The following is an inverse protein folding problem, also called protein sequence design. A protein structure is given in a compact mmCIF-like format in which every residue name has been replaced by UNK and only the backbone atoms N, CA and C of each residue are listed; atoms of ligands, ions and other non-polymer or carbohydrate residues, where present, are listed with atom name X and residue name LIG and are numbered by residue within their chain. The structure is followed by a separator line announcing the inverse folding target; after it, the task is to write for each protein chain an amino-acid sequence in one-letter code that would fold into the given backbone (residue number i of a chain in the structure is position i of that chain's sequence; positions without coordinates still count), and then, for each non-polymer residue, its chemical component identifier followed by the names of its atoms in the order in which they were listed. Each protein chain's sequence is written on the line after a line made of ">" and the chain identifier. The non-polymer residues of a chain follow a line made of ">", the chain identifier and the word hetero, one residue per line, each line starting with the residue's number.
data_IF_018548531143
#
_entry.id   IF_018548531143
#
_cell.length_a   1.000
_cell.length_b   1.000
_cell.length_c   1.000
_cell.angle_alpha   90.00
_cell.angle_beta   90.00
_cell.angle_gamma   90.00
#
_symmetry.space_group_name_H-M   'P 1'
#
loop_
_entity.id
_entity.type
_entity.pdbx_description
1 polymer ?
#
# COMPACT_ATOMS: atom_id res chain seq x y z
N UNK A 1 14.82 37.20 -14.36
CA UNK A 1 13.66 37.32 -15.14
C UNK A 1 12.52 36.19 -15.30
N UNK A 2 11.75 35.71 -14.11
CA UNK A 2 10.84 34.61 -14.66
C UNK A 2 9.28 35.53 -14.73
N UNK A 3 9.16 34.71 -15.43
CA UNK A 3 7.64 34.95 -16.01
C UNK A 3 6.48 33.88 -15.38
N UNK A 4 5.62 34.80 -15.00
CA UNK A 4 4.48 33.43 -14.08
C UNK A 4 3.50 33.83 -15.03
N UNK A 5 2.63 33.02 -15.50
CA UNK A 5 1.54 32.96 -16.63
C UNK A 5 0.16 32.50 -15.45
N UNK A 6 -0.21 33.59 -15.02
CA UNK A 6 -1.80 33.52 -14.71
C UNK A 6 -3.07 33.13 -15.84
N UNK A 7 -3.20 31.63 -15.63
CA UNK A 7 -4.40 31.66 -17.09
C UNK A 7 -5.67 31.86 -16.33
N UNK A 8 -6.66 32.75 -16.11
CA UNK A 8 -7.90 32.64 -15.36
C UNK A 8 -8.83 31.96 -16.56
N UNK A 9 -9.64 30.88 -16.35
CA UNK A 9 -11.04 30.72 -17.34
C UNK A 9 -9.91 29.55 -18.20
N UNK A 10 -9.57 28.32 -18.49
CA UNK A 10 -9.44 27.28 -19.59
C UNK A 10 -10.21 26.41 -20.05
N UNK A 11 -11.24 26.68 -21.01
CA UNK A 11 -11.74 25.72 -21.92
C UNK A 11 -11.84 24.35 -21.64
N UNK A 12 -13.26 23.71 -21.15
CA UNK A 12 -12.76 22.00 -21.60
C UNK A 12 -11.81 21.43 -22.60
N UNK A 13 -10.99 20.90 -21.99
CA UNK A 13 -9.81 20.20 -22.97
C UNK A 13 -9.95 19.11 -23.06
N UNK A 14 -10.74 18.47 -24.09
CA UNK A 14 -11.14 17.61 -24.56
C UNK A 14 -9.86 17.52 -25.89
N UNK A 15 -8.62 16.45 -25.83
CA UNK A 15 -7.48 16.35 -27.04
C UNK A 15 -7.44 15.01 -26.94
N UNK A 16 -8.12 13.95 -27.62
CA UNK A 16 -7.44 12.78 -28.32
C UNK A 16 -6.01 13.41 -28.84
N UNK A 17 -4.94 12.98 -28.60
CA UNK A 17 -3.73 13.44 -29.07
C UNK A 17 -2.42 11.79 -29.05
N UNK A 18 -1.86 11.45 -30.50
CA UNK A 18 -1.57 10.41 -30.79
C UNK A 18 -0.33 11.33 -30.68
N UNK A 19 1.09 11.55 -29.79
CA UNK A 19 2.16 12.48 -29.52
C UNK A 19 3.30 11.64 -30.08
N UNK A 20 3.75 11.20 -31.36
CA UNK A 20 5.16 10.64 -31.23
C UNK A 20 6.22 11.84 -31.09
N UNK A 21 7.57 11.33 -30.62
CA UNK A 21 8.61 12.04 -29.63
C UNK A 21 7.57 13.85 -29.52
N UNK A 22 7.54 13.98 -28.34
CA UNK A 22 7.49 15.09 -27.70
C UNK A 22 8.45 15.77 -26.73
N UNK A 23 9.61 16.74 -27.23
CA UNK A 23 10.56 17.44 -26.08
C UNK A 23 9.76 17.63 -25.03
N UNK A 24 10.84 17.35 -24.04
CA UNK A 24 10.27 17.82 -22.62
C UNK A 24 9.35 19.15 -22.39
N UNK A 25 8.39 18.29 -21.39
CA UNK A 25 7.26 19.24 -20.93
C UNK A 25 7.16 19.08 -19.91
N UNK A 26 7.97 20.09 -19.44
CA UNK A 26 7.98 21.08 -18.07
C UNK A 26 6.70 21.91 -18.13
N UNK A 27 5.47 21.58 -17.36
CA UNK A 27 4.64 22.70 -16.92
C UNK A 27 4.86 22.95 -15.55
N UNK A 28 5.26 24.28 -15.39
CA UNK A 28 4.92 25.03 -14.28
C UNK A 28 3.98 25.97 -14.14
N UNK A 29 2.45 25.06 -13.89
CA UNK A 29 1.10 25.39 -13.89
C UNK A 29 0.37 25.80 -12.42
N UNK A 30 0.01 26.99 -12.20
CA UNK A 30 -0.98 26.93 -11.18
C UNK A 30 -2.50 26.97 -11.61
N UNK A 31 -3.47 26.17 -11.27
CA UNK A 31 -4.13 26.00 -12.34
C UNK A 31 -5.96 26.35 -11.34
N UNK A 32 -6.51 27.11 -11.13
CA UNK A 32 -8.04 27.42 -10.66
C UNK A 32 -9.45 27.29 -11.13
N UNK A 33 -9.58 26.20 -10.67
CA UNK A 33 -11.69 25.76 -11.24
C UNK A 33 -10.84 25.31 -12.68
N UNK A 34 -10.17 24.15 -12.49
CA UNK A 34 -10.21 23.65 -14.42
C UNK A 34 -11.78 22.20 -14.21
N UNK A 35 -12.43 22.84 -15.17
CA UNK A 35 -13.13 22.03 -15.89
C UNK A 35 -12.73 21.09 -16.11
N UNK A 36 -13.47 19.34 -15.58
CA UNK A 36 -12.87 18.34 -15.93
C UNK A 36 -11.64 17.91 -16.74
N UNK A 37 -10.37 17.64 -16.06
CA UNK A 37 -9.50 16.78 -16.84
C UNK A 37 -9.58 15.47 -17.47
N UNK A 38 -9.68 15.19 -18.58
CA UNK A 38 -9.72 14.13 -19.30
C UNK A 38 -8.80 13.86 -20.26
N UNK A 39 -7.57 13.09 -19.66
CA UNK A 39 -6.68 13.15 -21.62
C UNK A 39 -6.40 11.31 -21.54
N UNK A 40 -6.80 10.76 -22.42
CA UNK A 40 -6.53 9.84 -23.25
C UNK A 40 -4.94 9.82 -23.94
N UNK A 41 -4.17 9.83 -23.66
CA UNK A 41 -2.42 9.79 -24.17
C UNK A 41 -2.22 8.75 -24.62
N UNK A 42 -1.52 7.96 -25.66
CA UNK A 42 -0.67 7.01 -25.93
C UNK A 42 0.80 7.86 -26.35
N UNK A 43 1.59 7.75 -25.11
CA UNK A 43 3.19 8.31 -25.38
C UNK A 43 3.43 7.17 -25.45
N UNK A 44 4.82 7.68 -26.52
CA UNK A 44 5.92 6.74 -26.86
C UNK A 44 7.31 7.39 -27.20
N UNK A 45 8.27 6.98 -26.19
CA UNK A 45 9.97 7.99 -25.53
C UNK A 45 9.31 9.21 -25.53
N UNK A 46 9.14 9.19 -23.91
CA UNK A 46 9.32 10.63 -23.44
C UNK A 46 10.39 10.53 -22.65
N UNK A 47 11.05 11.51 -23.29
CA UNK A 47 12.49 11.29 -22.70
C UNK A 47 12.38 11.85 -21.45
N UNK A 48 11.67 12.90 -20.44
CA UNK A 48 11.57 13.27 -18.61
C UNK A 48 10.40 13.30 -18.75
N UNK A 49 9.52 13.36 -18.16
CA UNK A 49 8.12 14.33 -17.70
C UNK A 49 8.23 14.72 -15.96
N UNK A 50 8.70 16.11 -15.73
CA UNK A 50 8.70 16.73 -14.33
C UNK A 50 7.04 17.42 -14.53
N UNK A 51 6.45 17.16 -13.59
CA UNK A 51 5.07 17.73 -13.02
C UNK A 51 5.64 18.57 -11.94
N UNK A 52 4.95 19.77 -11.62
CA UNK A 52 5.00 20.67 -10.28
C UNK A 52 3.64 21.51 -10.51
N UNK A 53 2.81 20.72 -9.69
CA UNK A 53 1.27 21.58 -9.85
C UNK A 53 0.38 21.67 -8.67
N UNK A 54 -0.26 22.24 -8.46
CA UNK A 54 -0.87 22.95 -7.56
C UNK A 54 -2.12 22.92 -8.23
N UNK A 55 -3.06 22.20 -7.74
CA UNK A 55 -4.47 22.15 -7.74
C UNK A 55 -5.30 22.34 -7.05
N UNK A 56 -6.10 23.44 -7.64
CA UNK A 56 -7.57 23.74 -6.14
C UNK A 56 -8.88 23.40 -7.13
N UNK A 57 -9.80 22.72 -6.56
CA UNK A 57 -11.21 22.60 -7.54
C UNK A 57 -11.34 22.10 -8.28
N UNK A 58 -10.43 20.34 -8.56
CA UNK A 58 -10.68 19.77 -9.91
C UNK A 58 -12.06 18.76 -9.52
N UNK A 59 -13.19 19.04 -9.87
CA UNK A 59 -14.36 18.34 -9.70
C UNK A 59 -14.05 16.59 -10.48
N UNK A 60 -13.16 16.14 -11.21
CA UNK A 60 -12.93 15.18 -11.72
C UNK A 60 -12.06 14.80 -12.66
N UNK A 61 -10.79 13.89 -12.07
CA UNK A 61 -9.70 13.68 -13.28
C UNK A 61 -9.60 12.34 -13.44
N UNK A 62 -9.73 11.73 -14.73
CA UNK A 62 -9.62 10.62 -15.23
C UNK A 62 -8.33 10.88 -16.42
N UNK A 63 -7.32 9.60 -15.81
CA UNK A 63 -6.49 9.18 -16.90
C UNK A 63 -6.31 7.81 -17.33
N UNK A 64 -6.45 7.71 -18.84
CA UNK A 64 -5.79 5.96 -19.14
C UNK A 64 -4.73 6.63 -19.83
N UNK A 65 -3.81 6.09 -19.38
CA UNK A 65 -2.00 6.09 -20.46
C UNK A 65 -1.40 4.72 -20.37
N UNK A 66 -1.30 4.88 -21.54
CA UNK A 66 -0.03 3.69 -22.30
C UNK A 66 1.21 4.41 -22.44
N UNK A 67 2.40 4.05 -21.52
CA UNK A 67 3.45 4.73 -21.62
C UNK A 67 4.81 3.60 -22.13
N UNK A 68 5.25 3.88 -22.93
CA UNK A 68 6.23 3.03 -23.35
C UNK A 68 7.72 3.40 -23.52
N UNK A 69 9.00 2.85 -22.65
CA UNK A 69 10.57 3.96 -22.55
C UNK A 69 10.50 5.08 -21.73
N UNK A 70 10.24 5.44 -20.81
CA UNK A 70 10.30 6.45 -19.92
C UNK A 70 11.22 6.30 -19.27
N UNK A 71 12.81 7.19 -19.23
CA UNK A 71 13.95 7.03 -18.44
C UNK A 71 13.75 7.61 -16.93
N UNK A 72 12.66 9.02 -16.23
CA UNK A 72 12.87 9.48 -15.58
C UNK A 72 11.62 9.82 -15.01
N UNK A 73 10.46 9.90 -14.02
CA UNK A 73 9.40 10.65 -13.90
C UNK A 73 9.42 11.09 -12.66
N UNK A 74 9.31 11.98 -12.15
CA UNK A 74 9.22 12.64 -10.67
C UNK A 74 8.28 13.83 -10.87
N UNK A 75 7.23 13.83 -9.20
CA UNK A 75 5.77 14.62 -9.66
C UNK A 75 5.86 14.78 -8.29
N UNK A 76 5.98 16.39 -7.63
CA UNK A 76 5.40 16.87 -6.54
C UNK A 76 4.18 17.65 -6.59
N UNK A 77 3.33 16.99 -6.04
CA UNK A 77 1.70 17.81 -6.44
C UNK A 77 1.37 18.05 -4.68
N UNK A 78 0.19 19.27 -4.85
CA UNK A 78 -0.56 19.01 -3.73
C UNK A 78 -1.55 19.70 -4.15
N UNK A 79 -2.93 18.55 -3.84
CA UNK A 79 -4.00 18.77 -4.32
C UNK A 79 -5.29 19.10 -3.27
N UNK A 80 -6.19 19.88 -3.37
CA UNK A 80 -7.14 20.77 -2.47
C UNK A 80 -8.77 20.32 -3.15
N UNK A 81 -9.54 19.64 -2.26
CA UNK A 81 -10.80 19.40 -2.70
C UNK A 81 -10.75 18.84 -4.19
N UNK A 82 -10.68 17.27 -3.78
CA UNK A 82 -10.47 15.96 -5.36
C UNK A 82 -11.66 15.50 -5.27
N UNK A 83 -13.25 15.55 -6.02
CA UNK A 83 -13.89 14.91 -5.54
C UNK A 83 -13.71 13.30 -6.24
N UNK A 84 -12.81 12.96 -7.43
CA UNK A 84 -12.67 11.78 -8.20
C UNK A 84 -12.08 11.67 -8.65
N UNK A 85 -10.62 10.89 -8.37
CA UNK A 85 -9.22 10.13 -9.40
C UNK A 85 -9.75 8.74 -9.58
N UNK A 86 -9.41 8.67 -11.14
CA UNK A 86 -9.10 7.23 -11.11
C UNK A 86 -8.52 7.30 -12.22
N UNK A 87 -7.12 6.17 -11.95
CA UNK A 87 -6.22 6.28 -13.09
C UNK A 87 -5.96 4.19 -13.22
N UNK A 88 -6.04 4.05 -14.66
CA UNK A 88 -4.96 3.14 -15.24
C UNK A 88 -4.17 3.47 -15.91
N UNK A 89 -3.00 2.79 -15.57
CA UNK A 89 -1.64 2.55 -16.21
C UNK A 89 -0.87 1.45 -16.44
N UNK A 90 -0.25 1.29 -17.71
CA UNK A 90 0.16 0.52 -18.06
C UNK A 90 1.99 0.74 -18.56
N UNK A 91 2.87 0.42 -17.66
CA UNK A 91 4.23 0.70 -17.73
C UNK A 91 5.08 -0.06 -18.68
N UNK A 92 5.85 -0.04 -19.57
CA UNK A 92 7.25 -0.85 -20.05
C UNK A 92 8.57 -0.08 -20.06
N UNK A 93 9.20 -0.62 -18.87
CA UNK A 93 10.42 -0.39 -18.59
C UNK A 93 10.42 1.27 -18.23
N UNK A 94 10.74 1.30 -16.90
CA UNK A 94 10.46 2.61 -16.45
C UNK A 94 12.09 2.14 -15.33
N UNK A 95 12.70 3.25 -15.44
CA UNK A 95 14.22 2.98 -14.61
C UNK A 95 14.36 3.59 -13.11
N UNK A 96 13.52 4.78 -12.82
CA UNK A 96 12.85 5.56 -11.75
C UNK A 96 12.04 6.28 -11.51
N UNK A 97 11.19 5.97 -10.19
CA UNK A 97 10.16 6.88 -10.50
C UNK A 97 10.23 7.19 -8.54
N UNK A 98 9.43 8.69 -8.18
CA UNK A 98 10.22 9.40 -7.56
C UNK A 98 8.26 10.31 -7.21
N UNK A 99 7.75 9.68 -6.12
CA UNK A 99 6.67 10.47 -5.74
C UNK A 99 6.40 11.53 -4.25
N UNK A 100 5.98 12.35 -3.80
CA UNK A 100 5.27 13.09 -3.11
C UNK A 100 3.91 13.52 -3.41
N UNK A 101 3.15 13.17 -2.42
CA UNK A 101 2.06 13.97 -2.59
C UNK A 101 0.98 14.36 -1.52
N UNK A 102 0.50 14.81 -0.91
CA UNK A 102 -0.27 15.27 0.04
C UNK A 102 -1.79 16.29 -0.36
N UNK A 103 -2.94 15.35 0.17
CA UNK A 103 -4.41 15.52 -0.37
C UNK A 103 -5.08 15.38 1.13
N UNK A 104 -5.92 16.77 0.70
CA UNK A 104 -7.07 16.66 1.57
C UNK A 104 -8.50 17.14 0.91
N UNK A 105 -9.32 15.94 1.64
CA UNK A 105 -10.82 16.58 1.14
C UNK A 105 -10.60 15.16 -0.09
N UNK A 106 -10.99 13.92 -0.02
CA UNK A 106 -10.57 13.38 -1.55
C UNK A 106 -11.87 12.04 -1.40
N UNK A 107 -13.20 11.99 -1.97
CA UNK A 107 -14.19 11.49 -2.33
C UNK A 107 -13.95 10.24 -2.24
N UNK A 108 -13.06 9.78 -3.44
CA UNK A 108 -12.96 8.13 -4.08
C UNK A 108 -11.90 8.31 -4.94
N UNK A 109 -10.51 7.15 -4.41
CA UNK A 109 -9.74 7.13 -5.21
C UNK A 109 -9.84 5.53 -6.02
N UNK A 110 -9.64 5.49 -6.73
CA UNK A 110 -9.55 3.76 -7.81
C UNK A 110 -7.76 3.87 -8.43
N UNK A 111 -7.26 2.81 -8.00
CA UNK A 111 -5.66 2.90 -9.05
C UNK A 111 -5.52 1.17 -9.46
N UNK A 112 -6.02 1.09 -10.58
CA UNK A 112 -4.98 0.04 -11.14
C UNK A 112 -3.36 0.49 -11.90
N UNK A 113 -3.02 -0.59 -11.64
CA UNK A 113 -1.42 -0.45 -12.49
C UNK A 113 -1.06 -1.56 -12.76
N UNK A 114 0.23 -1.87 -13.87
CA UNK A 114 1.04 -2.85 -14.45
C UNK A 114 1.91 -2.70 -14.64
N UNK A 115 3.23 -3.09 -14.08
CA UNK A 115 4.58 -2.76 -14.57
C UNK A 115 5.80 -3.90 -14.88
N UNK A 116 6.50 -3.41 -15.67
CA UNK A 116 7.49 -4.66 -15.64
C UNK A 116 9.02 -3.77 -16.12
N UNK A 117 9.41 -4.64 -15.45
CA UNK A 117 11.08 -4.10 -14.89
C UNK A 117 11.49 -2.47 -14.45
N UNK A 118 11.03 -2.50 -13.22
CA UNK A 118 11.21 -1.40 -12.20
C UNK A 118 13.03 -1.38 -11.45
N UNK A 119 13.58 -0.74 -11.81
CA UNK A 119 15.00 -0.61 -10.74
C UNK A 119 14.48 -0.07 -9.38
N UNK A 120 14.12 0.91 -9.18
CA UNK A 120 14.01 1.99 -8.03
C UNK A 120 12.56 2.53 -8.00
N UNK A 121 11.84 2.37 -7.19
CA UNK A 121 10.84 2.99 -6.44
C UNK A 121 10.60 3.56 -5.19
N UNK A 122 10.33 5.08 -4.57
CA UNK A 122 9.98 5.39 -3.90
C UNK A 122 8.88 6.28 -3.61
N UNK A 123 8.08 6.64 -2.65
CA UNK A 123 6.76 7.28 -2.21
C UNK A 123 6.89 7.40 -0.77
N UNK A 124 6.06 8.68 -0.91
CA UNK A 124 5.73 9.61 0.61
C UNK A 124 4.49 10.21 0.54
N UNK A 125 3.58 9.79 1.21
CA UNK A 125 2.27 10.51 1.01
C UNK A 125 1.72 10.72 2.44
N UNK A 126 0.79 11.64 2.61
CA UNK A 126 0.07 11.78 3.38
C UNK A 126 -1.55 12.47 3.19
N UNK A 127 -2.75 12.16 3.61
CA UNK A 127 -4.16 12.02 3.44
C UNK A 127 -5.02 12.65 4.46
N UNK A 128 -5.47 13.24 4.20
CA UNK A 128 -6.98 13.41 5.24
C UNK A 128 -8.00 13.70 5.11
N UNK A 129 -9.09 12.67 5.62
CA UNK A 129 -10.96 12.49 5.43
C UNK A 129 -11.22 11.62 4.37
N UNK A 130 -10.20 10.42 3.72
CA UNK A 130 -10.77 9.99 2.57
C UNK A 130 -12.26 8.88 2.40
N UNK A 131 -13.13 8.75 2.20
CA UNK A 131 -14.11 7.88 2.25
C UNK A 131 -13.68 6.29 1.67
N UNK A 132 -13.36 6.30 0.50
CA UNK A 132 -13.10 5.31 0.32
C UNK A 132 -11.50 4.89 -0.88
N UNK A 133 -10.83 3.99 -0.36
CA UNK A 133 -9.97 3.72 -1.62
C UNK A 133 -9.78 2.38 -1.65
N UNK A 134 -9.34 1.87 -3.32
CA UNK A 134 -9.50 0.76 -3.31
C UNK A 134 -7.85 0.64 -4.36
N UNK A 135 -7.05 -0.09 -4.09
CA UNK A 135 -5.80 -0.32 -4.57
C UNK A 135 -5.31 -2.05 -5.28
N UNK A 136 -4.93 -2.12 -6.53
CA UNK A 136 -4.77 -3.18 -7.20
C UNK A 136 -3.33 -3.07 -8.18
N UNK A 137 -2.31 -4.08 -7.85
CA UNK A 137 -1.14 -3.54 -8.62
C UNK A 137 -0.21 -5.08 -8.68
N UNK A 138 0.11 -5.08 -10.24
CA UNK A 138 0.82 -6.25 -10.23
C UNK A 138 1.88 -6.30 -11.13
N UNK A 139 3.39 -6.50 -10.55
CA UNK A 139 4.87 -5.93 -10.55
C UNK A 139 5.71 -7.61 -11.35
N UNK A 140 6.43 -7.19 -12.00
CA UNK A 140 7.57 -7.89 -12.33
C UNK A 140 8.64 -7.32 -12.61
N UNK A 141 10.00 -8.13 -11.85
CA UNK A 141 11.05 -7.76 -11.40
C UNK A 141 11.21 -6.25 -10.91
N UNK A 142 11.30 -6.39 -9.63
CA UNK A 142 11.85 -5.11 -8.91
C UNK A 142 12.67 -5.53 -8.02
N UNK A 143 13.82 -4.22 -8.23
CA UNK A 143 14.78 -4.60 -7.72
C UNK A 143 15.14 -3.88 -5.96
N UNK A 144 14.44 -2.81 -5.63
CA UNK A 144 14.55 -1.94 -4.26
C UNK A 144 12.57 -1.25 -4.23
N UNK A 145 12.13 -1.41 -3.10
CA UNK A 145 10.83 -0.81 -2.99
C UNK A 145 11.12 -0.31 -1.55
N UNK A 146 10.78 1.17 -1.55
CA UNK A 146 10.64 1.44 0.35
C UNK A 146 9.28 2.76 0.13
N UNK A 147 8.15 2.62 1.20
CA UNK A 147 7.15 3.15 1.02
C UNK A 147 6.61 3.45 3.27
N UNK A 148 6.46 4.93 2.91
CA UNK A 148 6.03 5.38 3.70
C UNK A 148 4.35 6.04 3.54
N UNK A 149 3.52 5.66 4.75
CA UNK A 149 2.25 6.73 4.81
C UNK A 149 1.88 6.68 5.80
N UNK A 150 0.90 8.36 6.23
CA UNK A 150 -0.05 8.15 7.11
C UNK A 150 -1.32 9.27 6.68
N UNK A 151 -2.58 8.57 7.53
CA UNK A 151 -3.87 8.79 7.02
C UNK A 151 -4.70 8.79 8.40
N UNK A 152 -5.33 9.47 8.47
CA UNK A 152 -6.55 10.09 9.22
C UNK A 152 -7.84 9.94 8.59
N UNK A 153 -8.95 9.05 9.13
CA UNK A 153 -10.21 9.04 9.36
C UNK A 153 -10.55 8.27 7.79
N UNK A 154 -11.03 7.12 7.73
CA UNK A 154 -11.10 6.29 6.82
C UNK A 154 -12.04 5.53 6.87
N UNK A 155 -13.50 5.26 6.48
CA UNK A 155 -14.28 4.43 6.12
C UNK A 155 -13.77 3.29 5.86
N UNK A 156 -13.37 2.91 4.48
CA UNK A 156 -13.01 1.32 3.96
C UNK A 156 -11.75 1.65 3.40
N UNK A 157 -11.17 0.81 3.33
CA UNK A 157 -9.74 0.13 2.76
C UNK A 157 -9.74 -0.70 2.11
N UNK A 158 -9.43 -1.57 0.98
CA UNK A 158 -9.03 -3.10 0.21
C UNK A 158 -7.74 -2.80 -0.47
N UNK A 159 -7.14 -3.84 -0.64
CA UNK A 159 -5.44 -3.78 -1.06
C UNK A 159 -5.32 -5.36 -1.29
N UNK A 160 -5.03 -5.29 -3.04
CA UNK A 160 -4.84 -6.45 -3.53
C UNK A 160 -3.36 -6.16 -4.00
N UNK A 161 -2.09 -7.32 -4.09
CA UNK A 161 -0.83 -7.31 -4.86
C UNK A 161 -0.19 -8.94 -4.72
N UNK A 162 0.63 -8.60 -6.13
CA UNK A 162 1.58 -9.81 -6.72
C UNK A 162 2.57 -9.63 -6.90
N UNK A 163 3.60 -10.06 -6.69
CA UNK A 163 5.25 -9.85 -7.00
C UNK A 163 5.66 -11.23 -7.08
N UNK A 164 6.80 -10.87 -7.77
CA UNK A 164 7.76 -11.91 -8.23
C UNK A 164 9.24 -11.70 -8.57
N UNK A 165 10.35 -11.89 -7.72
CA UNK A 165 12.04 -11.45 -8.08
C UNK A 165 11.80 -10.42 -7.63
N UNK A 166 12.15 -10.17 -6.08
CA UNK A 166 12.09 -8.93 -6.08
C UNK A 166 13.36 -8.98 -4.37
N UNK A 167 14.41 -8.24 -4.66
CA UNK A 167 15.27 -8.17 -3.60
C UNK A 167 15.50 -7.37 -2.49
N UNK A 168 14.83 -6.84 -2.23
CA UNK A 168 14.25 -6.18 -0.97
C UNK A 168 12.94 -5.04 -0.84
N UNK A 169 12.57 -5.40 0.34
CA UNK A 169 11.15 -4.30 0.35
C UNK A 169 10.98 -3.88 2.09
N UNK A 170 11.17 -2.70 2.08
CA UNK A 170 10.46 -2.12 3.54
C UNK A 170 9.53 -1.59 3.29
N UNK A 171 8.36 -1.34 4.44
CA UNK A 171 7.17 -0.42 4.64
C UNK A 171 7.00 -0.04 5.77
N UNK A 172 6.70 1.12 5.87
CA UNK A 172 5.89 1.87 7.32
C UNK A 172 4.76 2.84 6.90
N UNK A 173 3.54 2.77 7.90
CA UNK A 173 2.44 2.77 8.09
C UNK A 173 1.35 3.64 9.39
N UNK A 174 0.89 4.63 9.29
CA UNK A 174 0.46 4.54 10.43
C UNK A 174 -1.07 5.21 10.25
N UNK A 175 -2.04 4.73 10.96
CA UNK A 175 -3.94 4.53 10.74
C UNK A 175 -4.60 4.84 12.10
N UNK A 176 -5.13 5.68 11.63
CA UNK A 176 -6.39 6.51 13.27
C UNK A 176 -7.21 6.23 12.19
N UNK A 177 -9.02 5.65 12.93
CA UNK A 177 -10.09 5.57 12.68
C UNK A 177 -10.48 4.93 11.59
N UNK A 178 -9.87 4.09 11.33
CA UNK A 178 -10.66 3.06 9.83
C UNK A 178 -11.50 2.07 10.74
N UNK A 179 -12.72 2.63 9.69
CA UNK A 179 -13.93 1.34 9.95
C UNK A 179 -13.77 -0.07 9.21
N UNK A 180 -13.32 -0.69 8.28
CA UNK A 180 -12.82 -2.03 7.83
C UNK A 180 -11.30 -1.54 6.46
N UNK A 181 -10.74 -2.99 7.14
CA UNK A 181 -9.76 -2.61 6.14
C UNK A 181 -9.40 -4.60 5.47
N UNK A 182 -9.31 -4.90 4.40
CA UNK A 182 -8.86 -5.81 3.86
C UNK A 182 -7.82 -5.51 3.55
N UNK A 183 -6.73 -7.00 3.42
CA UNK A 183 -5.54 -6.45 2.56
C UNK A 183 -5.01 -8.13 1.98
N UNK A 184 -4.94 -8.54 0.88
CA UNK A 184 -4.51 -10.09 -0.15
C UNK A 184 -3.43 -9.53 -0.77
N UNK A 185 -2.36 -10.55 -0.35
CA UNK A 185 -1.04 -10.27 -1.37
C UNK A 185 -0.24 -11.76 -1.47
N UNK A 186 0.36 -11.79 -2.19
CA UNK A 186 1.16 -13.00 -2.87
C UNK A 186 3.03 -12.55 -3.06
N UNK A 187 3.98 -13.22 -3.10
CA UNK A 187 4.93 -12.81 -2.88
C UNK A 187 5.66 -13.98 -3.10
N UNK A 188 6.99 -14.14 -4.21
CA UNK A 188 7.54 -15.65 -4.69
C UNK A 188 9.02 -14.40 -5.11
N UNK A 189 10.07 -15.14 -4.20
CA UNK A 189 11.47 -15.14 -4.78
C UNK A 189 11.58 -13.63 -3.96
N UNK A 190 11.72 -13.29 -2.58
CA UNK A 190 12.02 -12.18 -1.83
C UNK A 190 12.95 -12.43 -0.45
N UNK A 191 14.65 -12.17 -1.20
CA UNK A 191 15.72 -11.93 -0.35
C UNK A 191 15.25 -11.28 1.36
N UNK A 192 14.53 -10.18 1.44
CA UNK A 192 14.32 -9.55 2.49
C UNK A 192 12.84 -8.58 2.67
N UNK A 193 12.80 -9.07 3.70
CA UNK A 193 10.85 -7.68 3.83
C UNK A 193 11.31 -7.16 4.97
N UNK A 194 11.35 -6.28 5.15
CA UNK A 194 10.40 -5.44 6.75
C UNK A 194 9.63 -4.50 6.70
N UNK A 195 8.35 -4.99 7.56
CA UNK A 195 7.32 -4.02 7.56
C UNK A 195 6.94 -3.61 9.14
N UNK A 196 6.55 -2.19 9.30
CA UNK A 196 6.21 -1.63 10.22
C UNK A 196 4.82 -1.20 10.20
N UNK A 197 3.81 -1.42 11.67
CA UNK A 197 2.83 -0.11 11.33
C UNK A 197 1.91 -0.12 12.53
N UNK A 198 1.27 0.96 12.52
CA UNK A 198 0.60 1.51 13.98
C UNK A 198 -0.70 1.64 13.89
N UNK A 199 -1.52 0.96 14.38
CA UNK A 199 -3.23 1.23 13.87
C UNK A 199 -4.04 1.88 15.00
N UNK A 200 -4.96 2.35 15.14
CA UNK A 200 -5.71 2.96 15.96
C UNK A 200 -7.58 2.46 15.95
N UNK A 201 -8.77 2.61 16.53
CA UNK A 201 -9.85 2.76 16.12
C UNK A 201 -10.18 2.07 14.90
N UNK A 202 -10.14 0.38 14.56
CA UNK A 202 -10.64 -0.09 13.69
C UNK A 202 -11.15 -1.39 13.91
N UNK A 203 -13.00 -1.19 13.62
CA UNK A 203 -13.87 -2.13 13.63
C UNK A 203 -13.40 -3.60 13.45
N UNK A 204 -13.18 -3.65 12.12
CA UNK A 204 -12.88 -5.17 11.32
C UNK A 204 -11.46 -5.01 10.39
N UNK A 205 -10.70 -5.95 10.88
CA UNK A 205 -9.50 -5.93 10.05
C UNK A 205 -9.60 -7.90 9.51
N UNK A 206 -9.25 -7.70 7.92
CA UNK A 206 -8.65 -9.53 7.37
C UNK A 206 -7.49 -8.86 6.70
N UNK A 207 -6.39 -9.97 6.91
CA UNK A 207 -5.40 -9.78 6.10
C UNK A 207 -4.62 -10.94 5.65
N UNK A 208 -4.56 -11.53 4.39
CA UNK A 208 -4.20 -13.04 3.60
C UNK A 208 -2.67 -12.68 3.29
N UNK A 209 -2.00 -13.85 2.92
CA UNK A 209 -1.10 -13.59 2.02
C UNK A 209 -0.16 -14.76 2.35
N UNK A 210 0.57 -14.76 1.01
CA UNK A 210 0.96 -15.97 0.69
C UNK A 210 2.58 -15.66 0.07
N UNK A 211 3.66 -16.73 0.67
CA UNK A 211 4.83 -16.27 0.35
C UNK A 211 5.53 -17.41 0.19
N UNK A 212 6.78 -17.42 -1.03
CA UNK A 212 7.23 -18.35 -1.02
C UNK A 212 8.90 -17.96 -1.54
N UNK A 213 10.04 -18.90 -0.69
CA UNK A 213 11.29 -18.25 -1.29
C UNK A 213 12.36 -17.46 -0.45
N UNK A 214 11.64 -16.98 0.95
CA UNK A 214 12.35 -15.69 1.59
C UNK A 214 13.13 -15.61 2.73
N UNK A 215 14.27 -15.71 2.42
CA UNK A 215 15.50 -15.65 3.44
C UNK A 215 15.17 -15.15 4.57
N UNK A 216 14.41 -14.06 4.77
CA UNK A 216 14.38 -13.12 6.17
C UNK A 216 13.21 -12.58 5.69
N UNK A 217 11.96 -12.58 6.62
CA UNK A 217 10.83 -11.36 6.83
C UNK A 217 11.34 -11.03 8.17
N UNK A 218 10.89 -9.77 9.06
CA UNK A 218 10.53 -8.99 10.08
C UNK A 218 8.84 -8.30 9.93
N UNK A 219 8.70 -8.54 10.68
CA UNK A 219 7.05 -7.87 10.80
C UNK A 219 6.76 -7.45 11.81
N UNK A 220 6.48 -6.07 12.76
CA UNK A 220 6.57 -5.43 13.47
C UNK A 220 4.76 -4.66 13.33
N UNK A 221 4.16 -4.86 14.79
CA UNK A 221 2.58 -4.50 14.32
C UNK A 221 2.00 -3.42 15.70
N UNK A 222 1.38 -2.62 15.98
CA UNK A 222 0.43 -2.08 17.19
C UNK A 222 -0.67 -1.79 16.74
N UNK A 223 -1.37 -2.20 17.43
CA UNK A 223 -2.54 -1.77 17.38
C UNK A 223 -3.61 -1.84 18.76
N UNK A 224 -4.73 -0.88 18.60
CA UNK A 224 -5.57 -0.52 19.86
C UNK A 224 -6.88 -0.26 19.32
N UNK A 225 -7.67 -0.77 20.09
CA UNK A 225 -9.11 -0.90 19.59
C UNK A 225 -9.85 -1.25 18.45
N UNK A 226 -9.53 -2.84 18.81
CA UNK A 226 -9.70 -3.21 17.17
C UNK A 226 -10.88 -4.70 17.98
N UNK A 227 -12.47 -4.44 17.44
CA UNK A 227 -13.13 -5.18 17.41
C UNK A 227 -12.94 -7.04 16.52
N UNK A 228 -12.92 -7.09 15.73
CA UNK A 228 -12.74 -8.17 15.10
C UNK A 228 -10.75 -8.09 14.48
N UNK A 229 -10.24 -9.24 14.17
CA UNK A 229 -9.44 -8.59 13.93
C UNK A 229 -8.68 -10.73 13.04
N UNK A 230 -8.72 -10.56 11.74
CA UNK A 230 -8.56 -11.91 11.36
C UNK A 230 -7.00 -11.89 10.42
N UNK A 231 -6.37 -13.18 10.61
CA UNK A 231 -4.84 -12.99 9.67
C UNK A 231 -5.03 -14.29 9.08
N UNK A 232 -4.29 -14.63 7.87
CA UNK A 232 -4.45 -15.99 7.20
C UNK A 232 -3.27 -16.11 6.68
N UNK A 233 -2.12 -16.34 6.92
CA UNK A 233 -0.68 -16.14 6.07
C UNK A 233 0.05 -17.87 5.86
N UNK A 234 0.30 -18.10 4.79
CA UNK A 234 1.07 -19.28 4.06
C UNK A 234 2.27 -18.88 3.39
N UNK A 235 3.61 -19.61 4.40
CA UNK A 235 4.65 -19.07 4.32
C UNK A 235 5.33 -20.90 3.76
N UNK A 236 6.75 -20.77 2.34
CA UNK A 236 6.80 -22.22 1.76
C UNK A 236 8.41 -21.53 1.84
N UNK A 237 9.53 -22.37 2.02
CA UNK A 237 11.01 -22.16 2.08
C UNK A 237 11.59 -20.97 2.74
N UNK A 238 11.23 -20.35 3.77
CA UNK A 238 11.98 -19.43 4.48
C UNK A 238 12.45 -19.75 5.68
N UNK A 239 13.99 -19.39 5.71
CA UNK A 239 15.04 -19.24 6.52
C UNK A 239 14.48 -18.84 7.65
N UNK A 240 14.30 -17.66 7.83
CA UNK A 240 13.94 -17.00 9.20
C UNK A 240 12.80 -15.97 8.95
N UNK A 241 11.77 -16.18 9.85
CA UNK A 241 10.74 -14.95 9.93
C UNK A 241 10.84 -15.02 11.73
N UNK A 242 10.39 -13.43 11.57
CA UNK A 242 10.38 -12.68 13.21
C UNK A 242 8.84 -11.64 12.94
N UNK A 243 8.12 -12.07 14.10
CA UNK A 243 6.95 -11.12 14.12
C UNK A 243 6.85 -10.37 15.25
N UNK A 244 6.77 -9.22 15.53
CA UNK A 244 6.09 -8.71 16.75
C UNK A 244 5.16 -7.92 16.82
N UNK A 245 3.98 -8.29 17.91
CA UNK A 245 2.88 -7.51 17.76
C UNK A 245 2.33 -7.22 19.55
N UNK A 246 1.94 -5.75 19.04
CA UNK A 246 1.14 -5.51 20.54
C UNK A 246 -0.15 -5.00 20.24
N UNK A 247 -1.14 -5.67 21.26
CA UNK A 247 -2.68 -5.80 20.76
C UNK A 247 -3.47 -5.12 22.19
N UNK A 248 -4.31 -4.24 21.89
CA UNK A 248 -4.83 -3.64 23.16
C UNK A 248 -6.16 -3.00 22.62
N UNK A 249 -6.90 -3.77 23.33
CA UNK A 249 -8.30 -3.57 23.47
C UNK A 249 -9.03 -4.19 22.52
N UNK A 250 -8.90 -5.38 22.21
CA UNK A 250 -9.56 -6.10 20.91
C UNK A 250 -10.56 -7.20 21.14
N UNK A 251 -11.86 -7.47 21.43
CA UNK A 251 -12.97 -8.53 21.59
C UNK A 251 -12.36 -9.51 20.87
N UNK A 252 -11.93 -9.68 19.66
CA UNK A 252 -11.68 -10.96 18.62
C UNK A 252 -10.74 -11.05 18.26
N UNK A 253 -9.69 -11.72 18.14
CA UNK A 253 -8.27 -12.36 17.03
C UNK A 253 -8.61 -13.41 16.75
N UNK A 254 -8.85 -13.84 15.04
CA UNK A 254 -8.01 -15.03 14.72
C UNK A 254 -6.63 -15.09 14.05
N UNK A 255 -6.33 -15.86 13.92
CA UNK A 255 -4.53 -16.01 13.17
C UNK A 255 -4.55 -17.48 12.71
N UNK A 256 -4.44 -17.61 11.42
CA UNK A 256 -3.96 -19.28 10.89
C UNK A 256 -2.82 -19.11 10.12
N UNK A 257 -1.83 -19.90 10.45
CA UNK A 257 -0.55 -20.05 9.55
C UNK A 257 -0.30 -21.02 9.15
N UNK A 258 0.10 -21.30 8.39
CA UNK A 258 0.66 -22.75 7.60
C UNK A 258 2.49 -22.29 6.98
N UNK A 259 3.50 -22.89 7.50
CA UNK A 259 4.27 -22.95 7.51
C UNK A 259 5.07 -23.99 6.93
N UNK A 260 6.20 -24.17 6.10
CA UNK A 260 6.44 -25.27 5.36
C UNK A 260 8.18 -24.61 4.72
N UNK A 261 9.07 -25.68 5.31
CA UNK A 261 10.23 -25.55 5.35
C UNK A 261 10.86 -24.66 5.69
N UNK A 262 11.19 -24.11 7.33
CA UNK A 262 11.28 -22.47 7.99
C UNK A 262 12.57 -22.95 9.04
N UNK A 263 13.49 -22.84 8.80
CA UNK A 263 15.05 -23.52 9.49
C UNK A 263 14.46 -22.50 11.05
N UNK A 264 14.21 -21.46 10.90
CA UNK A 264 13.71 -20.15 12.40
C UNK A 264 12.88 -19.18 12.55
N UNK A 265 11.82 -19.72 13.22
CA UNK A 265 10.65 -18.59 13.35
C UNK A 265 10.72 -17.88 15.11
N UNK A 266 10.62 -16.74 15.16
CA UNK A 266 10.79 -16.43 16.25
C UNK A 266 9.43 -15.20 16.13
N UNK A 267 8.29 -15.36 17.40
CA UNK A 267 7.07 -14.36 17.51
C UNK A 267 6.87 -14.12 19.10
N UNK A 268 6.74 -12.46 18.89
CA UNK A 268 6.90 -12.28 20.24
C UNK A 268 5.44 -11.33 20.19
N UNK A 269 4.56 -11.39 21.00
CA UNK A 269 3.10 -10.90 21.22
C UNK A 269 3.22 -10.15 22.64
N UNK A 270 2.05 -9.37 22.62
CA UNK A 270 1.59 -8.37 23.85
C UNK A 270 0.24 -8.39 23.50
N UNK A 271 -0.75 -8.90 24.55
CA UNK A 271 -2.16 -8.43 24.66
C UNK A 271 -2.43 -8.40 25.68
N UNK A 272 -3.66 -7.12 25.63
CA UNK A 272 -4.27 -6.50 26.90
C UNK A 272 -5.74 -6.36 26.55
N UNK A 273 -6.28 -6.68 27.40
CA UNK A 273 -7.79 -6.56 27.47
C UNK A 273 -8.38 -7.25 25.97
N UNK A 274 -7.85 -8.51 25.75
CA UNK A 274 -8.64 -9.44 24.75
C UNK A 274 -9.08 -10.47 25.45
N UNK A 275 -10.78 -10.68 25.31
CA UNK A 275 -11.48 -12.16 25.41
C UNK A 275 -11.69 -12.99 24.78
N UNK A 276 -11.18 -13.03 23.80
CA UNK A 276 -10.90 -14.09 22.37
C UNK A 276 -10.00 -14.21 21.53
N UNK A 277 -9.32 -15.28 21.79
CA UNK A 277 -8.38 -15.04 20.79
C UNK A 277 -8.27 -16.71 20.63
N UNK A 278 -8.12 -17.23 18.66
CA UNK A 278 -7.95 -18.28 18.24
C UNK A 278 -6.54 -18.18 17.37
N UNK A 279 -5.50 -19.14 18.08
CA UNK A 279 -4.57 -19.42 17.29
C UNK A 279 -4.17 -20.49 16.13
N UNK A 280 -4.48 -20.79 15.14
CA UNK A 280 -4.37 -22.50 14.80
C UNK A 280 -2.93 -22.16 14.28
N UNK A 281 -2.25 -22.90 14.07
CA UNK A 281 -0.90 -23.34 12.85
C UNK A 281 -0.48 -24.43 12.61
N UNK A 282 -0.22 -25.03 11.69
CA UNK A 282 0.24 -25.95 11.03
C UNK A 282 2.14 -25.73 10.53
N UNK A 283 2.82 -26.66 11.06
CA UNK A 283 4.44 -26.69 10.51
C UNK A 283 5.13 -27.49 10.43
N UNK A 284 5.65 -27.54 8.83
CA UNK A 284 6.63 -29.13 8.48
C UNK A 284 7.63 -28.26 8.31
N UNK A 285 8.60 -29.38 8.98
CA UNK A 285 10.29 -29.39 8.68
C UNK A 285 10.55 -27.97 9.32
N UNK A 286 10.02 -27.51 10.54
CA UNK A 286 10.69 -26.28 11.69
C UNK A 286 11.61 -26.80 12.41
N UNK A 287 12.69 -26.67 12.36
CA UNK A 287 13.71 -26.92 13.18
C UNK A 287 13.88 -26.27 15.22
N UNK A 288 13.37 -24.87 14.62
CA UNK A 288 13.68 -23.77 15.89
C UNK A 288 12.84 -23.16 15.46
N UNK A 289 11.81 -22.77 16.75
CA UNK A 289 10.79 -21.94 17.42
C UNK A 289 10.69 -21.33 18.47
N UNK A 290 11.16 -20.22 18.77
CA UNK A 290 10.80 -19.12 20.04
C UNK A 290 9.07 -18.35 19.64
N UNK A 291 8.44 -18.50 20.99
CA UNK A 291 7.05 -18.00 20.92
C UNK A 291 7.00 -17.59 22.39
N UNK A 292 7.13 -15.82 22.36
CA UNK A 292 6.49 -15.57 23.72
C UNK A 292 5.22 -14.54 23.25
N UNK A 293 4.49 -15.17 24.67
CA UNK A 293 3.23 -14.50 24.95
C UNK A 293 3.01 -13.71 25.97
N UNK A 294 2.65 -12.22 26.44
CA UNK A 294 2.33 -11.19 27.18
C UNK A 294 0.76 -11.06 27.18
N UNK A 295 0.04 -11.10 28.19
CA UNK A 295 -1.21 -11.25 28.42
C UNK A 295 -2.03 -10.35 29.62
N UNK A 296 -2.41 -9.73 29.52
CA UNK A 296 -2.92 -8.44 30.98
C UNK A 296 -4.63 -8.32 30.57
N UNK A 297 -5.03 -8.86 31.82
CA UNK A 297 -6.73 -8.47 31.93
C UNK A 297 -7.42 -9.18 30.77
N UNK A 298 -6.97 -10.41 31.00
CA UNK A 298 -7.91 -11.40 29.76
C UNK A 298 -8.71 -12.64 30.71
N UNK A 299 -10.55 -12.14 30.22
CA UNK A 299 -10.76 -13.25 30.73
C UNK A 299 -10.47 -14.39 30.23
N UNK A 300 -10.33 -15.46 30.42
CA UNK A 300 -10.07 -16.76 29.96
C UNK A 300 -11.07 -17.91 29.34
N UNK A 301 -11.47 -17.54 28.15
CA UNK A 301 -12.64 -18.54 27.63
C UNK A 301 -11.56 -19.71 27.20
N UNK A 302 -11.86 -21.21 28.24
CA UNK A 302 -11.15 -21.93 27.86
C UNK A 302 -11.95 -23.03 27.04
N UNK A 303 -11.27 -22.96 25.71
CA UNK A 303 -12.17 -24.41 24.63
C UNK A 303 -12.17 -25.59 25.08
N UNK A 304 -11.05 -25.84 26.43
CA UNK A 304 -10.98 -27.64 26.57
C UNK A 304 -12.14 -27.59 27.98
N UNK A 305 -12.79 -26.75 27.85
CA UNK A 305 -14.12 -27.19 29.18
C UNK A 305 -15.42 -28.25 27.88
N UNK A 306 -15.04 -28.49 27.01
CA UNK A 306 -16.24 -29.65 26.07
C UNK A 306 -15.53 -30.49 26.06
N UNK A 307 -14.10 -30.77 25.75
CA UNK A 307 -13.60 -32.36 25.87
C UNK A 307 -12.84 -32.89 26.75
N UNK A 308 -13.67 -33.55 27.49
CA UNK A 308 -12.60 -34.24 28.58
C UNK A 308 -11.44 -34.26 28.77
#
# INVERSE_FOLDING_TARGET
>A
MTHESQWTNVPVMTHESQWTNVPVVTNESQLTNVPVVTHESQLTNVPVVTHESQLTNVPVVTHKRQWSNVPVVTNESQWTNVPVVTHESQWTNVPVMTHESQWTNVPVMTHESQWTNVPVMTHESQWTNVPVVTHESQWTNVSVMTHESQWTNVPVMTHESQWTNVPVMTHESQWTNVSVMTHESQWTNVPVMTHESQWTNVPVMTHESQWTNVPVMTHESQWTNVPVMTHENQWTNVPVVTNESQLTNVPVVTHESQLTNVPVVTHESQWTNVPVVTHESQWTNVPVMTHESQWTNVPVYDPRKSMD
#
